data_IF_050583968358
#
_entry.id   IF_050583968358
#
_cell.length_a   1.000
_cell.length_b   1.000
_cell.length_c   1.000
_cell.angle_alpha   90.00
_cell.angle_beta   90.00
_cell.angle_gamma   90.00
#
_symmetry.space_group_name_H-M   'P 1'
#
loop_
_entity.id
_entity.type
_entity.pdbx_description
1 polymer ?
#
# COMPACT_ATOMS: atom_id res chain seq x y z
N UNK A 1 -0.68 14.90 3.67
CA UNK A 1 -0.25 15.41 4.41
C UNK A 1 -1.56 16.52 3.53
N UNK A 2 -1.37 18.23 4.00
CA UNK A 2 -2.08 19.37 3.10
C UNK A 2 -2.27 19.26 1.63
N UNK A 3 -3.15 18.97 0.52
CA UNK A 3 -3.38 19.04 -0.79
C UNK A 3 -2.25 18.00 -1.01
N UNK A 4 -2.06 17.02 -0.51
CA UNK A 4 -1.87 15.51 -1.00
C UNK A 4 -3.03 15.09 -1.19
N UNK A 5 -3.08 14.48 -2.68
CA UNK A 5 -4.09 13.34 -2.70
C UNK A 5 -4.58 12.35 -1.89
N UNK A 6 -4.01 11.66 -1.62
CA UNK A 6 -3.69 10.06 -0.67
C UNK A 6 -3.63 10.91 0.80
N UNK A 7 -4.33 10.24 1.99
CA UNK A 7 -3.92 10.00 3.41
C UNK A 7 -2.84 9.02 3.34
N UNK A 8 -2.37 8.80 4.43
CA UNK A 8 -1.71 8.17 4.91
C UNK A 8 -2.79 6.83 5.21
N UNK A 9 -2.62 5.63 4.73
CA UNK A 9 -3.63 4.21 5.04
C UNK A 9 -3.37 3.78 6.45
N UNK A 10 -2.38 3.76 7.37
CA UNK A 10 -2.10 3.72 8.71
C UNK A 10 -1.12 4.31 9.67
N UNK A 11 -1.33 4.37 10.86
CA UNK A 11 -0.78 5.06 11.45
C UNK A 11 0.87 4.09 12.10
N UNK A 12 1.47 4.72 11.85
CA UNK A 12 2.88 4.39 12.39
C UNK A 12 4.09 5.18 11.53
N UNK A 13 5.45 4.14 11.99
CA UNK A 13 6.57 4.50 11.66
C UNK A 13 6.48 3.92 9.94
N UNK A 14 7.27 4.71 8.85
CA UNK A 14 7.47 4.27 7.54
C UNK A 14 9.08 4.08 7.85
N UNK A 15 9.16 2.49 7.47
CA UNK A 15 10.52 1.93 8.04
C UNK A 15 11.41 1.38 6.98
N UNK A 16 10.58 1.06 5.73
CA UNK A 16 10.78 0.97 4.34
C UNK A 16 10.25 1.32 3.49
N UNK A 17 10.87 1.92 2.66
CA UNK A 17 10.74 2.94 1.29
C UNK A 17 10.97 2.40 -0.03
N UNK A 18 9.76 3.24 -0.87
CA UNK A 18 10.33 2.82 -2.28
C UNK A 18 11.12 3.27 -3.03
N UNK A 19 11.60 1.54 -3.79
CA UNK A 19 12.79 1.72 -4.63
C UNK A 19 13.92 1.53 -3.37
N UNK A 20 13.31 1.00 -2.48
CA UNK A 20 14.81 0.23 -1.35
C UNK A 20 15.75 -0.91 -1.69
N UNK A 21 16.97 -0.81 -1.85
CA UNK A 21 17.28 -1.62 -2.59
C UNK A 21 17.99 -2.88 -1.37
N UNK A 22 17.96 -2.30 -0.30
CA UNK A 22 18.67 -2.91 0.97
C UNK A 22 17.93 -3.92 1.61
N UNK A 23 18.91 -5.02 1.97
CA UNK A 23 17.68 -6.49 2.72
C UNK A 23 16.67 -5.83 3.44
N UNK A 24 15.90 -6.68 3.21
CA UNK A 24 15.48 -7.88 2.37
C UNK A 24 15.60 -8.04 0.76
N UNK A 25 15.39 -7.03 0.34
CA UNK A 25 15.33 -6.40 -1.16
C UNK A 25 16.80 -6.60 -1.82
N UNK A 26 16.73 -6.11 -2.56
CA UNK A 26 18.11 -5.94 -4.11
C UNK A 26 17.85 -4.99 -4.80
N UNK A 27 19.12 -3.94 -5.35
CA UNK A 27 19.53 -3.37 -6.22
C UNK A 27 18.23 -3.89 -7.50
N UNK A 28 18.37 -5.14 -7.49
CA UNK A 28 17.80 -6.27 -8.90
C UNK A 28 16.12 -6.29 -8.76
N UNK A 29 15.78 -6.04 -7.55
CA UNK A 29 14.70 -6.13 -7.40
C UNK A 29 13.80 -5.52 -5.77
N UNK A 30 14.08 -3.91 -5.95
CA UNK A 30 14.04 -2.96 -5.26
C UNK A 30 12.40 -3.17 -4.88
N UNK A 31 12.12 -2.39 -3.22
CA UNK A 31 10.66 -2.46 -2.35
C UNK A 31 9.59 -2.00 -3.48
N UNK A 32 8.56 -2.48 -3.75
CA UNK A 32 7.85 -1.68 -4.98
C UNK A 32 6.71 -1.05 -4.01
N UNK A 33 6.70 -0.75 -2.78
CA UNK A 33 5.91 0.05 -1.96
C UNK A 33 6.50 0.78 -0.28
N UNK A 34 5.89 1.24 0.41
CA UNK A 34 6.28 1.29 1.80
C UNK A 34 5.97 0.56 2.63
N UNK A 35 6.56 0.42 3.24
CA UNK A 35 5.97 -0.33 4.64
C UNK A 35 6.01 0.37 5.63
N UNK A 36 4.51 0.76 6.63
CA UNK A 36 4.57 1.47 7.77
C UNK A 36 4.23 0.67 8.73
N UNK A 37 5.38 0.74 9.74
CA UNK A 37 5.56 -0.08 10.99
C UNK A 37 4.70 -0.08 12.19
N UNK A 38 3.79 -0.84 12.78
CA UNK A 38 2.84 -0.60 13.88
C UNK A 38 3.66 -0.65 14.86
N UNK A 39 3.38 -0.04 16.31
CA UNK A 39 4.06 -0.27 17.86
C UNK A 39 2.76 -0.62 18.17
N UNK A 40 2.52 -1.86 17.94
CA UNK A 40 0.94 -2.45 18.28
C UNK A 40 0.72 -3.66 17.95
N UNK A 41 0.29 -4.23 18.78
CA UNK A 41 -0.23 -6.06 18.53
C UNK A 41 -0.73 -5.93 16.95
N UNK A 42 -0.77 -6.97 16.69
CA UNK A 42 -1.48 -7.79 15.39
C UNK A 42 -3.08 -7.35 15.74
N UNK A 43 -3.65 -6.80 14.47
CA UNK A 43 -5.12 -6.85 14.78
C UNK A 43 -5.70 -5.49 15.33
N UNK A 44 -4.98 -4.37 15.79
CA UNK A 44 -4.74 -3.32 16.36
C UNK A 44 -4.94 -1.83 15.56
N UNK A 45 -3.76 -1.69 14.78
CA UNK A 45 -3.74 -0.05 14.44
C UNK A 45 -4.60 -0.57 12.69
N UNK A 46 -5.65 0.55 12.65
CA UNK A 46 -6.68 0.24 11.56
C UNK A 46 -5.75 1.00 10.59
N UNK A 47 -6.08 -0.02 9.42
CA UNK A 47 -5.96 0.38 7.85
C UNK A 47 -7.36 1.09 7.16
N UNK A 48 -7.15 2.40 6.48
CA UNK A 48 -8.10 3.29 6.04
C UNK A 48 -7.84 3.28 4.51
N UNK A 49 -8.84 3.21 3.20
CA UNK A 49 -8.87 3.57 2.19
C UNK A 49 -8.39 5.31 2.06
N UNK A 50 -6.94 4.88 1.42
CA UNK A 50 -6.11 6.02 1.06
C UNK A 50 -6.89 6.82 0.07
N UNK A 51 -7.58 6.73 -0.52
CA UNK A 51 -8.32 7.46 -1.41
C UNK A 51 -10.04 6.96 -1.78
N UNK A 52 -10.78 7.97 -2.67
CA UNK A 52 -12.04 7.21 -2.62
C UNK A 52 -11.43 6.12 -4.03
N UNK A 53 -12.47 4.99 -4.46
CA UNK A 53 -12.43 3.99 -5.10
C UNK A 53 -13.21 2.13 -4.92
N UNK A 54 -12.35 1.56 -6.16
CA UNK A 54 -13.60 0.06 -5.65
C UNK A 54 -12.24 -0.64 -5.39
N UNK A 55 -13.15 -1.11 -3.95
CA UNK A 55 -12.36 -2.05 -3.34
C UNK A 55 -12.55 -3.65 -4.16
N UNK A 56 -11.46 -4.36 -4.37
CA UNK A 56 -11.40 -6.02 -4.84
C UNK A 56 -10.65 -6.64 -3.80
N UNK A 57 -11.15 -7.92 -3.34
CA UNK A 57 -10.58 -9.00 -2.65
C UNK A 57 -10.94 -10.27 -3.46
N UNK A 58 -9.48 -11.23 -4.35
CA UNK A 58 -10.21 -11.98 -4.79
C UNK A 58 -9.83 -13.31 -4.10
N UNK A 59 -10.85 -14.00 -4.28
CA UNK A 59 -11.66 -14.98 -3.37
C UNK A 59 -10.41 -15.82 -2.69
N UNK A 60 -9.65 -16.07 -2.93
CA UNK A 60 -7.60 -16.75 -2.82
C UNK A 60 -7.14 -15.54 -2.02
N UNK A 61 -7.54 -14.60 -1.65
CA UNK A 61 -6.45 -13.56 -0.94
C UNK A 61 -6.51 -13.54 0.33
N UNK A 62 -5.35 -13.59 1.07
CA UNK A 62 -5.53 -13.93 2.51
C UNK A 62 -4.99 -12.65 2.80
N UNK A 63 -4.56 -11.54 3.65
CA UNK A 63 -4.00 -10.28 4.20
C UNK A 63 -4.11 -9.28 3.35
N UNK A 64 -4.53 -9.47 2.34
CA UNK A 64 -4.57 -8.44 1.17
C UNK A 64 -5.91 -7.89 0.52
N UNK A 65 -6.33 -7.02 0.19
CA UNK A 65 -6.95 -6.58 -0.57
C UNK A 65 -6.60 -5.13 -2.15
N UNK A 66 -7.26 -4.82 -2.76
CA UNK A 66 -7.05 -3.94 -3.70
C UNK A 66 -8.29 -3.05 -4.02
N UNK A 67 -7.34 -2.05 -4.44
CA UNK A 67 -8.83 -0.62 -4.58
C UNK A 67 -8.27 -0.01 -6.08
N UNK A 68 -9.05 0.14 -7.36
CA UNK A 68 -9.51 0.34 -8.37
C UNK A 68 -9.57 2.08 -7.84
N UNK A 69 -8.59 2.63 -8.73
CA UNK A 69 -8.63 4.65 -8.60
C UNK A 69 -8.52 4.58 -10.33
N UNK A 70 -10.26 4.99 -10.87
CA UNK A 70 -11.07 5.20 -12.11
C UNK A 70 -9.91 6.14 -12.70
N UNK A 71 -9.40 7.27 -12.06
CA UNK A 71 -8.79 8.44 -12.63
C UNK A 71 -7.78 8.93 -11.45
N UNK A 72 -6.77 8.58 -11.65
CA UNK A 72 -5.27 9.27 -11.21
C UNK A 72 -5.51 10.74 -10.63
N UNK A 73 -5.26 10.70 -9.48
CA UNK A 73 -5.53 12.33 -8.99
C UNK A 73 -4.29 13.37 -9.58
N UNK A 74 -3.10 12.46 -10.06
CA UNK A 74 -1.66 13.46 -10.67
C UNK A 74 -1.82 12.87 -12.65
N UNK A 75 -2.74 12.04 -12.59
CA UNK A 75 -2.43 11.88 -14.30
C UNK A 75 -4.04 11.60 -15.21
N UNK A 76 -4.66 12.69 -15.02
CA UNK A 76 -6.27 12.06 -15.61
C UNK A 76 -6.33 11.30 -16.66
N UNK A 77 -7.46 10.52 -16.74
CA UNK A 77 -7.54 9.60 -17.63
C UNK A 77 -6.92 8.08 -17.31
N UNK A 78 -6.21 8.09 -16.21
CA UNK A 78 -5.16 7.07 -16.21
C UNK A 78 -5.69 6.42 -15.02
N UNK A 79 -5.92 4.88 -14.91
CA UNK A 79 -6.35 4.09 -13.91
C UNK A 79 -5.34 3.43 -13.64
N UNK A 80 -5.28 3.36 -11.48
CA UNK A 80 -3.98 3.14 -10.71
C UNK A 80 -4.87 2.34 -9.91
N UNK A 81 -4.37 1.55 -9.44
CA UNK A 81 -4.93 0.00 -7.92
C UNK A 81 -3.79 0.92 -6.61
N UNK A 82 -4.75 0.97 -5.51
CA UNK A 82 -3.94 0.63 -4.55
C UNK A 82 -3.83 -0.56 -3.64
N UNK A 83 -2.96 -1.09 -3.17
CA UNK A 83 -2.65 -2.59 -2.65
C UNK A 83 -2.27 -2.43 -1.23
N UNK A 84 -3.17 -3.17 0.09
CA UNK A 84 -2.69 -3.10 0.70
C UNK A 84 -2.81 -4.50 1.26
N UNK A 85 -1.86 -4.82 2.15
CA UNK A 85 -1.34 -6.09 2.28
C UNK A 85 -0.43 -6.17 3.94
N UNK A 86 -0.64 -7.57 4.36
CA UNK A 86 0.09 -7.93 5.68
C UNK A 86 -1.41 -7.89 6.77
N UNK A 87 -2.25 -7.80 6.54
CA UNK A 87 -3.49 -7.36 7.61
C UNK A 87 -3.96 -9.26 7.96
N UNK A 88 -3.35 -9.14 8.44
CA UNK A 88 -3.73 -10.68 8.82
C UNK A 88 -2.46 -11.24 10.06
N UNK A 89 -3.22 -12.31 10.87
CA UNK A 89 -1.84 -12.88 11.99
C UNK A 89 -0.88 -13.54 10.78
N UNK A 90 0.23 -14.84 12.07
CA UNK A 90 0.74 -15.39 11.51
C UNK A 90 0.11 -16.82 10.49
N UNK A 91 -0.43 -17.35 11.61
CA UNK A 91 -1.65 -17.97 10.91
C UNK A 91 -2.58 -17.61 9.20
N UNK A 92 -3.02 -16.96 9.56
CA UNK A 92 -3.45 -16.00 7.89
C UNK A 92 -5.02 -15.64 8.61
N UNK A 93 -5.32 -15.26 9.56
CA UNK A 93 -6.79 -15.27 10.28
C UNK A 93 -6.28 -13.91 9.55
N UNK A 94 -7.61 -13.84 8.95
CA UNK A 94 -7.59 -11.84 8.35
C UNK A 94 -8.36 -11.08 9.05
N UNK A 95 -7.76 -9.84 9.62
CA UNK A 95 -7.95 -8.59 9.85
C UNK A 95 -8.81 -7.62 8.93
N UNK A 96 -9.43 -7.95 7.51
CA UNK A 96 -9.78 -7.38 6.92
C UNK A 96 -11.33 -7.37 7.45
N UNK A 97 -11.94 -6.07 7.05
CA UNK A 97 -13.06 -5.84 7.60
C UNK A 97 -14.38 -6.61 6.75
N UNK A 98 -15.53 -7.70 7.90
CA UNK A 98 -16.56 -8.28 7.18
C UNK A 98 -17.43 -8.10 6.18
N UNK A 99 -16.98 -6.43 6.18
CA UNK A 99 -17.67 -5.67 4.45
C UNK A 99 -16.85 -6.00 3.16
N UNK A 100 -15.84 -6.47 3.62
CA UNK A 100 -14.78 -7.07 2.76
C UNK A 100 -14.43 -8.44 2.32
N UNK A 101 -15.45 -8.82 2.09
CA UNK A 101 -15.00 -10.56 2.16
C UNK A 101 -14.16 -10.91 1.18
N UNK A 102 -13.95 -12.12 1.13
CA UNK A 102 -12.90 -12.81 -0.16
C UNK A 102 -13.98 -12.96 -1.39
N UNK A 103 -13.61 -12.59 -2.71
CA UNK A 103 -14.38 -12.27 -3.62
C UNK A 103 -15.39 -11.35 -3.50
N UNK A 104 -15.20 -10.03 -2.36
CA UNK A 104 -15.99 -8.70 -3.36
C UNK A 104 -15.05 -7.69 -4.27
N UNK A 105 -15.77 -7.32 -5.33
CA UNK A 105 -15.19 -7.22 -6.63
C UNK A 105 -15.80 -5.99 -7.00
N UNK A 106 -15.11 -4.75 -6.52
CA UNK A 106 -15.48 -3.07 -7.35
C UNK A 106 -16.65 -2.56 -6.64
N UNK A 107 -16.50 -3.07 -5.32
CA UNK A 107 -17.46 -2.24 -4.21
C UNK A 107 -16.63 -0.87 -3.86
N UNK A 108 -17.78 0.40 -3.45
CA UNK A 108 -17.26 1.28 -4.05
C UNK A 108 -17.16 1.93 -2.20
N UNK A 109 -15.92 2.76 -2.28
CA UNK A 109 -15.46 3.11 -0.41
C UNK A 109 -14.95 4.80 -1.02
N UNK A 110 -15.08 5.50 0.27
CA UNK A 110 -14.65 6.97 0.89
C UNK A 110 -13.23 7.12 1.02
N UNK A 111 -12.36 7.98 0.49
CA UNK A 111 -11.28 7.77 1.38
C UNK A 111 -11.70 8.34 2.92
N UNK A 112 -10.87 7.34 3.85
CA UNK A 112 -10.62 7.12 5.10
C UNK A 112 -12.10 6.17 5.63
N UNK A 113 -12.67 5.51 4.46
CA UNK A 113 -13.66 4.08 5.06
C UNK A 113 -11.96 2.98 5.72
N UNK A 114 -12.76 2.31 6.98
CA UNK A 114 -11.56 1.89 7.54
C UNK A 114 -12.53 0.27 6.57
N UNK A 115 -10.95 -0.24 6.13
CA UNK A 115 -10.70 -1.40 5.49
C UNK A 115 -10.11 -2.79 6.17
N UNK A 116 -9.39 -2.41 7.64
CA UNK A 116 -8.90 -3.42 8.70
C UNK A 116 -8.27 -2.99 9.06
N UNK A 117 -7.29 -3.95 9.45
CA UNK A 117 -6.11 -3.72 10.62
C UNK A 117 -4.88 -4.48 10.11
N UNK A 118 -3.71 -3.49 10.74
CA UNK A 118 -2.37 -4.63 10.29
C UNK A 118 -2.36 -6.15 11.13
N UNK A 119 -1.01 -6.25 10.27
CA UNK A 119 -1.18 -7.57 11.03
C UNK A 119 0.39 -7.94 10.78
N UNK A 120 0.71 -9.14 10.43
CA UNK A 120 2.11 -9.80 10.12
C UNK A 120 2.01 -11.09 9.72
N UNK A 121 1.08 -11.48 8.95
CA UNK A 121 1.26 -12.42 7.52
C UNK A 121 2.35 -12.27 6.62
N UNK A 122 3.38 -13.53 6.55
CA UNK A 122 4.27 -13.05 5.86
C UNK A 122 3.87 -14.61 4.75
N UNK A 123 2.74 -15.00 4.16
CA UNK A 123 2.44 -16.11 3.65
C UNK A 123 3.07 -17.52 4.11
N UNK A 124 4.00 -18.22 3.43
CA UNK A 124 4.59 -19.15 3.47
C UNK A 124 5.93 -18.97 4.20
N UNK A 125 6.37 -17.52 3.77
CA UNK A 125 8.10 -17.53 4.28
C UNK A 125 8.02 -17.84 5.83
N UNK A 126 9.31 -18.59 5.82
CA UNK A 126 10.08 -18.81 7.05
C UNK A 126 11.01 -17.79 8.26
N UNK A 127 10.64 -16.18 7.02
CA UNK A 127 10.97 -15.25 7.75
C UNK A 127 10.04 -14.49 8.58
N UNK A 128 9.88 -14.60 9.99
CA UNK A 128 9.03 -13.08 10.55
C UNK A 128 9.23 -11.98 10.22
N UNK A 129 8.04 -11.01 9.97
CA UNK A 129 7.91 -9.81 10.12
C UNK A 129 7.08 -9.39 11.36
N UNK A 130 7.39 -7.66 10.97
CA UNK A 130 6.85 -7.02 12.27
C UNK A 130 5.76 -6.72 11.75
N UNK A 131 4.70 -6.22 12.96
CA UNK A 131 3.48 -5.77 12.58
C UNK A 131 3.48 -4.39 11.61
N UNK A 132 3.10 -4.42 10.26
CA UNK A 132 3.07 -3.54 9.41
C UNK A 132 1.62 -3.72 8.33
N UNK A 133 1.31 -2.45 7.79
CA UNK A 133 1.19 -2.18 6.37
C UNK A 133 2.19 -2.38 5.42
N UNK A 134 1.90 -2.69 4.49
CA UNK A 134 2.51 -3.07 3.31
C UNK A 134 1.67 -2.01 1.85
N UNK A 135 1.80 -1.11 1.31
CA UNK A 135 1.19 -0.40 0.66
C UNK A 135 1.98 0.17 -0.63
N UNK A 136 1.37 -0.26 -1.31
CA UNK A 136 1.91 0.37 -3.23
C UNK A 136 0.78 0.82 -3.85
N UNK A 137 1.12 1.69 -5.01
CA UNK A 137 -0.04 2.15 -6.17
C UNK A 137 0.49 1.40 -7.33
N UNK A 138 -0.41 0.20 -7.92
CA UNK A 138 -0.08 -0.49 -9.61
C UNK A 138 -0.86 -0.02 -10.18
N UNK A 139 0.25 -0.32 -11.06
CA UNK A 139 -0.11 0.06 -12.76
C UNK A 139 -1.46 -0.53 -13.24
N UNK A 140 -2.16 0.01 -13.93
CA UNK A 140 -3.17 -0.60 -14.77
C UNK A 140 -2.81 -1.73 -15.94
N UNK A 141 -3.35 -2.65 -16.41
CA UNK A 141 -2.16 -3.25 -17.71
C UNK A 141 -2.69 -3.06 -18.53
N UNK A 142 -3.79 -1.75 -18.70
CA UNK A 142 -3.93 -0.99 -20.04
C UNK A 142 -5.60 -1.77 -21.01
N UNK A 143 -6.40 -2.50 -19.89
CA UNK A 143 -7.76 -3.38 -20.50
C UNK A 143 -8.25 -2.97 -18.82
N UNK A 144 -8.04 -1.90 -18.01
CA UNK A 144 -8.74 -2.32 -16.60
C UNK A 144 -8.27 -3.17 -15.67
N UNK A 145 -7.22 -3.87 -15.43
CA UNK A 145 -6.94 -4.93 -14.39
C UNK A 145 -6.20 -3.83 -13.72
N UNK A 146 -5.56 -4.76 -12.75
CA UNK A 146 -4.03 -4.42 -12.15
C UNK A 146 -2.86 -5.34 -12.32
N UNK A 147 -1.58 -4.87 -12.72
CA UNK A 147 -0.38 -5.52 -12.74
C UNK A 147 -0.20 -6.41 -11.77
N UNK A 148 0.89 -7.18 -12.01
CA UNK A 148 1.79 -7.77 -10.81
C UNK A 148 2.53 -6.72 -10.23
N UNK A 149 2.17 -6.83 -8.26
CA UNK A 149 2.87 -5.82 -8.00
C UNK A 149 3.89 -6.39 -7.29
N UNK A 150 4.59 -7.66 -7.34
CA UNK A 150 6.12 -8.02 -7.18
C UNK A 150 6.98 -7.49 -8.21
N UNK A 151 6.37 -7.03 -9.02
CA UNK A 151 7.40 -6.56 -10.17
C UNK A 151 7.55 -4.95 -10.07
N UNK A 152 8.60 -4.40 -9.76
CA UNK A 152 8.98 -2.72 -9.29
C UNK A 152 8.33 -2.30 -10.62
N UNK A 153 8.67 -2.80 -11.79
CA UNK A 153 8.01 -1.39 -12.91
C UNK A 153 6.43 -1.42 -13.11
N UNK A 154 5.42 -2.57 -12.56
CA UNK A 154 4.32 -1.90 -12.34
C UNK A 154 3.75 -1.54 -11.17
N UNK A 155 4.90 -0.88 -10.58
CA UNK A 155 4.16 0.28 -9.32
C UNK A 155 4.87 1.62 -9.61
N UNK A 156 4.31 2.18 -8.76
CA UNK A 156 4.63 4.06 -8.92
C UNK A 156 4.66 4.56 -7.27
N UNK A 157 5.76 5.64 -7.80
CA UNK A 157 6.49 6.15 -6.44
C UNK A 157 5.06 6.86 -5.63
N UNK A 158 5.11 6.37 -3.98
CA UNK A 158 3.95 7.03 -3.70
C UNK A 158 3.91 8.27 -3.30
N UNK A 159 5.23 8.61 -3.42
CA UNK A 159 5.33 10.18 -2.51
C UNK A 159 4.58 11.71 -3.42
N UNK A 160 4.47 11.57 -4.62
CA UNK A 160 3.71 13.04 -4.91
C UNK A 160 1.83 12.54 -4.53
N UNK A 161 2.02 11.51 -3.98
CA UNK A 161 0.24 10.69 -3.65
C UNK A 161 0.36 11.37 -2.41
N UNK A 162 1.16 10.75 -1.62
CA UNK A 162 0.96 10.91 0.12
C UNK A 162 1.45 12.03 0.70
N UNK A 163 2.07 13.25 0.00
CA UNK A 163 2.65 14.33 0.01
C UNK A 163 4.04 14.16 1.20
N UNK A 164 4.28 13.04 1.15
CA UNK A 164 6.08 12.70 1.83
C UNK A 164 6.87 12.31 1.20
N UNK A 165 8.25 12.43 1.15
CA UNK A 165 9.23 11.93 0.15
C UNK A 165 9.31 10.60 1.12
N UNK A 166 9.03 9.65 0.26
CA UNK A 166 8.88 8.13 0.81
C UNK A 166 9.37 7.05 -0.16
N UNK A 167 10.28 8.09 -1.50
CA UNK A 167 11.22 7.07 -2.05
C UNK A 167 12.69 6.85 -1.51
N UNK A 168 12.63 5.79 -1.59
CA UNK A 168 14.48 6.02 -1.17
C UNK A 168 15.32 6.96 -1.59
N UNK A 169 15.20 6.88 -2.98
CA UNK A 169 16.37 7.66 -3.73
C UNK A 169 16.02 9.59 -3.10
N UNK A 170 15.71 9.89 -2.34
CA UNK A 170 15.53 11.13 -1.88
C UNK A 170 16.25 11.35 -0.78
N UNK A 171 16.78 9.96 0.06
CA UNK A 171 17.47 9.82 1.01
C UNK A 171 17.14 9.05 2.05
N UNK A 172 17.93 8.89 3.30
CA UNK A 172 17.13 7.70 4.38
C UNK A 172 16.56 8.50 5.45
N UNK A 173 15.78 9.66 5.10
CA UNK A 173 14.78 10.28 6.41
C UNK A 173 13.74 10.70 5.32
N UNK A 174 12.62 10.08 5.57
CA UNK A 174 11.18 10.22 5.46
C UNK A 174 10.85 11.94 5.46
N UNK A 175 10.86 12.83 4.63
CA UNK A 175 10.40 14.18 5.19
C UNK A 175 9.37 14.47 5.40
N UNK A 176 9.18 15.79 6.44
CA UNK A 176 7.73 15.64 6.76
C UNK A 176 6.97 16.42 5.34
N UNK A 177 5.66 17.06 5.32
CA UNK A 177 5.15 17.13 4.46
C UNK A 177 5.67 18.15 3.42
N UNK A 178 5.62 17.81 2.29
CA UNK A 178 5.79 18.94 0.90
C UNK A 178 5.10 18.89 0.19
N UNK A 179 4.73 19.82 -0.91
CA UNK A 179 4.12 20.07 -1.74
C UNK A 179 4.61 19.87 -3.20
N UNK A 180 6.17 19.21 -3.30
CA UNK A 180 6.35 18.58 -4.43
C UNK A 180 7.39 17.51 -3.75
N UNK A 181 7.01 16.32 -2.91
CA UNK A 181 8.09 15.39 -2.55
C UNK A 181 8.70 14.80 -3.27
N UNK A 182 8.70 14.92 -4.48
CA UNK A 182 9.56 14.04 -5.32
C UNK A 182 11.65 14.37 -5.27
N UNK A 183 12.06 13.47 -5.71
CA UNK A 183 13.26 13.47 -5.34
C UNK A 183 13.99 14.10 -6.92
N UNK A 184 14.95 15.39 -6.67
CA UNK A 184 15.51 15.71 -7.68
C UNK A 184 15.77 14.85 -9.00
N UNK A 185 15.18 15.25 -10.16
CA UNK A 185 16.57 14.17 -11.44
C UNK A 185 18.33 14.85 -11.06
#
# INVERSE_FOLDING_TARGET
CPGAPFILPADGWIGLLYGDPRGPYSSSNPHQGIDIFSNSEVGVTPVYAAYDGYVTREPDWRSTLIMRVPDDPLNTGQQIWLYYTHMADREGNDFIEEAFPAGTYGEFVEQGTLLGYTGEYNGDSLRDIWVHLHFSIVRDDGSGRYLNELDFNNTLDPSPYLGLSVNYACGDTVGGCSDNPVCGS
#
